data_IF_569545809348
#
_entry.id   IF_569545809348
#
_cell.length_a   1.000
_cell.length_b   1.000
_cell.length_c   1.000
_cell.angle_alpha   90.00
_cell.angle_beta   90.00
_cell.angle_gamma   90.00
#
_symmetry.space_group_name_H-M   'P 1'
#
loop_
_entity.id
_entity.type
_entity.pdbx_description
1 polymer ?
#
# COMPACT_ATOMS: atom_id res chain seq x y z
N UNK A 1 -25.21 25.33 54.83
CA UNK A 1 -24.63 25.68 53.54
C UNK A 1 -23.08 25.45 53.38
N UNK A 2 -22.57 24.20 53.89
CA UNK A 2 -21.13 24.26 53.94
C UNK A 2 -20.35 23.17 52.56
N UNK A 3 -20.99 22.30 52.31
CA UNK A 3 -20.55 21.04 51.98
C UNK A 3 -21.05 21.59 50.00
N UNK A 4 -21.06 22.44 49.60
CA UNK A 4 -21.08 23.10 48.55
C UNK A 4 -19.52 23.68 48.21
N UNK A 5 -18.75 24.16 48.64
CA UNK A 5 -17.37 24.89 49.01
C UNK A 5 -16.37 24.08 48.78
N UNK A 6 -16.52 22.89 49.20
CA UNK A 6 -15.53 22.10 49.54
C UNK A 6 -15.46 20.77 48.15
N UNK A 7 -16.51 21.24 47.52
CA UNK A 7 -16.94 20.08 46.13
C UNK A 7 -16.06 21.31 44.92
N UNK A 8 -16.31 22.53 45.08
CA UNK A 8 -15.72 23.30 44.32
C UNK A 8 -14.15 23.36 44.31
N UNK A 9 -13.57 23.34 45.41
CA UNK A 9 -12.19 23.38 45.61
C UNK A 9 -11.16 21.74 45.89
N UNK A 10 -11.83 20.99 45.62
CA UNK A 10 -11.87 19.80 45.41
C UNK A 10 -11.87 19.86 43.50
N UNK A 11 -12.36 20.37 42.85
CA UNK A 11 -12.77 20.18 41.26
C UNK A 11 -11.64 21.39 40.88
N UNK A 12 -11.55 22.35 41.68
CA UNK A 12 -10.10 23.58 41.52
C UNK A 12 -8.70 22.67 41.31
N UNK A 13 -8.58 21.77 41.79
CA UNK A 13 -7.54 21.02 42.34
C UNK A 13 -7.24 20.11 41.37
N UNK A 14 -8.06 19.26 40.64
CA UNK A 14 -7.87 18.54 40.30
C UNK A 14 -7.77 18.99 38.62
N UNK A 15 -7.82 20.29 38.10
CA UNK A 15 -7.72 21.03 37.00
C UNK A 15 -6.56 21.44 37.04
N UNK A 16 -5.45 21.26 38.51
CA UNK A 16 -4.38 21.82 38.13
C UNK A 16 -3.03 20.33 38.00
N UNK A 17 -3.67 19.05 37.93
CA UNK A 17 -2.51 18.46 38.29
C UNK A 17 -1.99 18.32 36.85
N UNK A 18 -0.60 17.87 36.72
CA UNK A 18 -0.02 18.19 35.14
C UNK A 18 -0.74 16.90 34.62
N UNK A 19 -1.41 17.53 33.59
CA UNK A 19 -1.84 16.34 32.35
C UNK A 19 -0.60 15.49 32.00
N UNK A 20 0.15 14.36 32.39
CA UNK A 20 1.34 13.38 31.53
C UNK A 20 0.82 13.41 30.14
N UNK A 21 1.49 14.14 29.34
CA UNK A 21 0.90 14.46 27.73
C UNK A 21 0.78 12.50 27.72
N UNK A 22 -0.12 12.08 27.43
CA UNK A 22 -0.16 10.83 27.13
C UNK A 22 0.70 10.85 26.46
N UNK A 23 1.72 10.44 25.94
CA UNK A 23 2.54 10.25 24.46
C UNK A 23 1.94 8.93 23.59
N UNK A 24 1.28 9.48 22.49
CA UNK A 24 0.34 8.69 21.69
C UNK A 24 1.84 8.08 21.09
N UNK A 25 1.20 6.82 20.66
CA UNK A 25 2.45 5.90 20.10
C UNK A 25 2.63 6.39 18.87
N UNK A 26 3.97 6.37 19.12
CA UNK A 26 4.81 7.34 18.02
C UNK A 26 5.15 6.15 16.30
N UNK A 27 3.48 5.35 15.83
CA UNK A 27 3.36 3.93 14.97
C UNK A 27 3.96 4.92 13.81
N UNK A 28 4.85 3.85 12.77
CA UNK A 28 5.20 4.70 11.50
C UNK A 28 3.97 4.92 10.10
N UNK A 29 4.00 6.03 9.71
CA UNK A 29 2.49 5.69 8.64
C UNK A 29 2.01 4.81 7.99
N UNK A 30 3.44 3.69 7.45
CA UNK A 30 2.78 2.86 7.05
C UNK A 30 2.36 1.01 8.12
N UNK A 31 2.24 1.83 9.26
CA UNK A 31 2.14 0.55 10.30
C UNK A 31 0.97 -0.21 9.97
N UNK A 32 0.81 -1.59 9.90
CA UNK A 32 -0.47 -2.43 9.37
C UNK A 32 -1.34 -2.10 10.66
N UNK A 33 -2.53 -1.95 10.42
CA UNK A 33 -3.78 -1.58 11.73
C UNK A 33 -4.38 -3.15 11.44
N UNK A 34 -4.32 -3.11 10.18
CA UNK A 34 -5.43 -4.74 9.46
C UNK A 34 -4.22 -5.51 8.78
N UNK A 35 -4.53 -6.74 8.14
CA UNK A 35 -3.90 -7.76 7.58
C UNK A 35 -5.07 -8.55 6.60
N UNK A 36 -6.08 -8.13 5.74
CA UNK A 36 -6.90 -8.86 4.73
C UNK A 36 -6.13 -9.11 3.62
N UNK A 37 -6.40 -10.35 3.06
CA UNK A 37 -6.04 -10.87 2.21
C UNK A 37 -7.50 -10.99 0.69
N UNK A 38 -7.75 -10.58 -0.39
CA UNK A 38 -8.65 -10.91 -1.48
C UNK A 38 -7.41 -11.18 -2.58
N UNK A 39 -7.99 -12.57 -3.00
CA UNK A 39 -7.39 -13.00 -4.10
C UNK A 39 -8.31 -13.36 -4.99
N UNK A 40 -7.98 -13.45 -6.26
CA UNK A 40 -8.46 -14.15 -7.57
C UNK A 40 -7.41 -14.79 -8.75
N UNK A 41 -7.76 -16.20 -9.20
CA UNK A 41 -7.20 -16.68 -10.11
C UNK A 41 -8.11 -16.72 -11.65
N UNK A 42 -7.28 -15.83 -12.73
CA UNK A 42 -7.80 -15.75 -13.52
C UNK A 42 -6.39 -16.16 -14.85
N UNK A 43 -7.12 -17.35 -15.36
CA UNK A 43 -6.16 -17.67 -17.05
C UNK A 43 -5.12 -17.94 -15.98
N UNK A 44 -3.74 -17.89 -16.75
CA UNK A 44 -2.61 -18.03 -15.89
C UNK A 44 -1.53 -17.05 -14.60
N UNK A 45 -3.26 -16.35 -14.73
CA UNK A 45 -2.37 -15.36 -13.52
C UNK A 45 -3.22 -15.46 -11.90
N UNK A 46 -2.80 -15.12 -11.01
CA UNK A 46 -3.26 -14.71 -9.58
C UNK A 46 -2.99 -13.25 -9.30
N UNK A 47 -3.64 -12.83 -8.59
CA UNK A 47 -4.27 -11.73 -8.31
C UNK A 47 -4.52 -11.53 -6.91
N UNK A 48 -3.53 -10.94 -6.21
CA UNK A 48 -3.73 -10.89 -4.52
C UNK A 48 -3.22 -9.06 -4.48
N UNK A 49 -5.09 -8.85 -3.14
CA UNK A 49 -4.80 -7.72 -2.85
C UNK A 49 -4.23 -7.82 -1.03
N UNK A 50 -3.18 -7.20 -1.07
CA UNK A 50 -3.42 -6.79 0.30
C UNK A 50 -3.51 -5.98 1.18
N UNK A 51 -4.35 -5.41 2.55
CA UNK A 51 -5.04 -4.44 2.78
C UNK A 51 -4.38 -4.58 4.16
N UNK A 52 -3.93 -3.22 4.61
CA UNK A 52 -2.94 -3.25 5.57
C UNK A 52 -3.36 -2.07 6.64
N UNK A 53 -4.32 -1.28 5.99
CA UNK A 53 -5.39 -0.44 6.83
C UNK A 53 -6.43 -0.01 6.09
N UNK A 54 -7.32 0.38 6.80
CA UNK A 54 -8.80 0.92 6.08
C UNK A 54 -9.38 2.26 7.26
N UNK A 55 -9.68 3.29 7.33
CA UNK A 55 -9.52 3.85 5.57
C UNK A 55 -8.39 4.38 5.13
N UNK A 56 -7.26 4.49 4.14
CA UNK A 56 -5.99 4.79 4.07
C UNK A 56 -5.79 4.22 2.46
N UNK A 57 -4.80 4.69 1.69
CA UNK A 57 -5.33 4.00 0.58
C UNK A 57 -3.54 3.42 0.72
N UNK A 58 -3.58 2.37 1.61
CA UNK A 58 -2.29 1.19 2.35
C UNK A 58 -2.69 0.14 1.56
N UNK A 59 -3.07 -0.59 0.72
CA UNK A 59 -2.65 -1.03 0.24
C UNK A 59 -1.91 -1.72 -0.47
N UNK A 60 -1.43 -3.13 -1.17
CA UNK A 60 -0.34 -3.97 -2.16
C UNK A 60 -1.64 -4.77 -3.09
N UNK A 61 -1.38 -4.58 -4.35
CA UNK A 61 -1.15 -5.27 -5.16
C UNK A 61 -0.12 -6.50 -5.22
N UNK A 62 -0.12 -7.82 -5.71
CA UNK A 62 0.83 -8.62 -6.33
C UNK A 62 0.41 -9.26 -7.57
N UNK A 63 1.05 -9.22 -9.18
CA UNK A 63 0.42 -9.89 -9.72
C UNK A 63 1.48 -11.02 -10.26
N UNK A 64 0.89 -12.46 -10.07
CA UNK A 64 1.78 -13.38 -10.38
C UNK A 64 1.27 -14.07 -11.47
N UNK A 65 2.11 -14.47 -12.34
CA UNK A 65 2.11 -15.02 -13.81
C UNK A 65 2.58 -16.53 -13.65
N UNK A 66 2.31 -17.22 -14.42
CA UNK A 66 2.88 -18.53 -14.48
C UNK A 66 1.86 -19.19 -16.00
N UNK A 67 2.06 -18.47 -16.74
CA UNK A 67 1.61 -19.11 -17.78
C UNK A 67 3.18 -19.36 -19.00
N UNK A 68 2.40 -19.42 -20.41
CA UNK A 68 3.19 -20.14 -20.98
C UNK A 68 5.11 -19.44 -21.78
N UNK A 69 4.71 -18.25 -21.58
CA UNK A 69 5.37 -17.61 -21.66
C UNK A 69 6.86 -17.93 -20.89
N UNK A 70 6.93 -18.10 -19.74
CA UNK A 70 7.80 -18.82 -19.10
C UNK A 70 8.10 -19.61 -19.32
N UNK A 71 8.30 -20.45 -20.19
CA UNK A 71 8.29 -21.71 -20.84
C UNK A 71 9.39 -21.35 -21.92
N UNK A 72 9.44 -20.11 -22.53
CA UNK A 72 10.11 -19.17 -23.85
C UNK A 72 11.30 -18.71 -23.12
N UNK A 73 10.41 -17.75 -21.98
CA UNK A 73 11.74 -16.49 -21.93
C UNK A 73 11.96 -16.85 -20.37
N UNK A 74 12.76 -16.02 -19.75
CA UNK A 74 13.21 -15.58 -18.81
C UNK A 74 12.45 -14.73 -17.73
N UNK A 75 12.13 -14.52 -16.36
CA UNK A 75 11.15 -13.64 -16.01
C UNK A 75 10.98 -12.24 -16.06
N UNK A 76 12.90 -11.85 -16.28
CA UNK A 76 13.12 -10.58 -16.65
C UNK A 76 12.86 -9.99 -17.82
N UNK A 77 12.48 -10.60 -19.22
CA UNK A 77 12.30 -10.52 -20.34
C UNK A 77 10.37 -10.23 -20.29
N UNK A 78 9.79 -10.95 -19.15
CA UNK A 78 8.52 -11.10 -19.41
C UNK A 78 7.79 -9.51 -18.73
N UNK A 79 6.76 -8.97 -19.35
CA UNK A 79 6.24 -7.61 -19.12
C UNK A 79 4.65 -8.00 -18.66
N UNK A 80 4.02 -7.77 -17.66
CA UNK A 80 2.73 -7.58 -17.30
C UNK A 80 2.17 -7.00 -17.84
N UNK A 81 1.25 -6.63 -18.65
CA UNK A 81 -0.08 -5.68 -18.57
C UNK A 81 -1.17 -5.62 -17.83
N UNK A 82 -0.95 -4.43 -17.13
CA UNK A 82 -2.18 -4.29 -16.02
C UNK A 82 -3.18 -3.63 -16.04
N UNK A 83 -4.48 -3.83 -16.00
CA UNK A 83 -5.86 -2.38 -16.15
C UNK A 83 -6.48 -2.39 -15.04
N UNK A 84 -6.41 -1.66 -13.93
CA UNK A 84 -7.10 -1.53 -12.49
C UNK A 84 -8.07 -0.31 -13.15
N UNK A 85 -9.33 -0.63 -12.51
CA UNK A 85 -10.38 -0.08 -12.54
C UNK A 85 -10.29 1.64 -13.78
N UNK A 86 -9.45 1.01 -14.76
CA UNK A 86 -9.38 1.69 -15.99
C UNK A 86 -8.11 2.41 -16.79
N UNK A 87 -7.30 2.31 -15.53
CA UNK A 87 -6.07 2.67 -15.51
C UNK A 87 -4.56 1.90 -15.97
N UNK A 88 -3.87 1.33 -16.63
CA UNK A 88 -2.96 0.68 -17.11
C UNK A 88 -1.77 1.35 -17.14
N UNK A 89 -1.04 0.23 -17.11
CA UNK A 89 0.33 -0.07 -16.93
C UNK A 89 0.92 -1.47 -17.64
N UNK A 90 2.05 -1.27 -18.20
CA UNK A 90 3.07 -2.72 -18.46
C UNK A 90 4.41 -2.62 -17.76
N UNK A 91 4.60 -3.40 -16.99
CA UNK A 91 5.59 -3.27 -15.90
C UNK A 91 6.61 -4.46 -16.37
N UNK A 92 7.65 -4.46 -16.37
CA UNK A 92 8.43 -5.77 -16.42
C UNK A 92 8.16 -6.79 -14.88
N UNK A 93 8.45 -8.12 -15.19
CA UNK A 93 8.14 -8.81 -14.12
C UNK A 93 9.77 -9.31 -13.65
N UNK A 94 9.36 -9.04 -12.19
CA UNK A 94 10.27 -10.10 -11.25
C UNK A 94 10.29 -11.82 -11.65
N UNK A 95 11.65 -12.39 -11.60
CA UNK A 95 11.25 -13.61 -10.63
C UNK A 95 10.90 -13.33 -8.94
N UNK A 96 9.98 -14.50 -8.67
CA UNK A 96 9.53 -14.44 -7.91
C UNK A 96 9.59 -15.97 -7.07
N UNK A 97 9.51 -15.85 -6.06
CA UNK A 97 10.22 -17.41 -4.58
C UNK A 97 9.34 -18.41 -5.27
N UNK A 98 8.33 -18.36 -5.76
CA UNK A 98 7.46 -19.57 -6.08
C UNK A 98 7.66 -19.80 -7.36
N UNK A 99 8.81 -20.21 -8.05
CA UNK A 99 8.67 -20.01 -9.45
C UNK A 99 7.41 -19.29 -10.60
N UNK A 100 7.47 -18.42 -10.21
CA UNK A 100 6.28 -17.43 -11.08
C UNK A 100 6.92 -15.82 -11.63
N UNK A 101 6.75 -15.47 -12.20
CA UNK A 101 6.80 -14.23 -12.99
C UNK A 101 5.86 -13.32 -12.21
N UNK A 102 6.23 -12.01 -11.49
CA UNK A 102 5.18 -11.70 -10.98
C UNK A 102 5.58 -9.82 -11.12
N UNK A 103 4.70 -8.80 -10.77
CA UNK A 103 4.72 -7.87 -10.38
C UNK A 103 4.25 -7.01 -9.31
N UNK A 104 4.90 -6.51 -8.67
CA UNK A 104 4.20 -5.99 -7.14
C UNK A 104 4.29 -4.74 -6.88
N UNK A 105 3.31 -3.91 -6.50
CA UNK A 105 2.97 -2.26 -6.32
C UNK A 105 1.95 -2.48 -5.18
N UNK A 106 2.30 -0.89 -5.10
CA UNK A 106 1.88 -0.39 -3.38
C UNK A 106 1.13 1.08 -3.64
N UNK A 107 -0.23 1.08 -2.61
CA UNK A 107 -0.69 2.21 -3.09
C UNK A 107 0.17 3.12 -2.05
N UNK A 108 0.31 2.78 -1.25
CA UNK A 108 0.82 3.97 -0.04
C UNK A 108 2.05 3.80 0.61
N UNK A 109 2.55 4.77 1.77
CA UNK A 109 4.00 4.85 2.13
C UNK A 109 4.43 3.34 2.31
N UNK A 110 5.74 3.34 2.24
CA UNK A 110 6.66 1.88 2.45
C UNK A 110 8.09 2.41 2.78
N UNK A 111 8.82 1.38 3.43
CA UNK A 111 9.96 1.59 4.07
C UNK A 111 10.73 2.77 5.05
N UNK A 112 8.95 3.34 6.04
CA UNK A 112 9.13 4.75 6.94
C UNK A 112 10.32 4.47 7.99
N UNK A 113 11.44 5.34 7.95
CA UNK A 113 12.28 5.49 9.13
C UNK A 113 12.03 6.70 9.65
N UNK A 114 12.08 6.68 10.88
CA UNK A 114 12.25 7.66 11.65
C UNK A 114 13.69 8.54 11.61
N UNK A 115 13.94 9.40 11.12
CA UNK A 115 14.43 10.18 11.00
C UNK A 115 15.09 11.11 12.09
N UNK A 116 16.47 10.20 12.61
CA UNK A 116 17.15 11.30 13.49
C UNK A 116 18.51 12.04 12.51
N UNK A 117 19.04 12.90 13.60
CA UNK A 117 20.01 13.82 12.81
C UNK A 117 21.80 12.85 12.86
N UNK A 118 21.60 12.24 13.73
CA UNK A 118 22.61 11.13 13.99
C UNK A 118 22.57 10.31 13.11
N UNK A 119 21.67 9.65 12.31
CA UNK A 119 21.20 8.76 11.33
C UNK A 119 22.08 9.17 9.74
N UNK A 120 23.40 8.34 9.28
CA UNK A 120 23.66 8.68 8.23
C UNK A 120 22.67 7.03 6.94
N UNK A 121 21.40 7.51 6.84
CA UNK A 121 20.57 7.01 5.92
C UNK A 121 20.43 7.84 4.96
N UNK A 122 20.68 7.41 3.95
CA UNK A 122 20.23 8.14 2.57
C UNK A 122 19.11 9.13 2.29
N UNK A 123 17.71 8.30 2.49
CA UNK A 123 16.91 8.98 2.56
C UNK A 123 16.56 10.07 3.76
N UNK A 124 17.16 9.92 4.58
CA UNK A 124 17.21 10.87 6.30
C UNK A 124 18.22 11.97 6.03
N UNK A 125 19.24 11.30 5.25
CA UNK A 125 20.25 12.69 4.92
C UNK A 125 19.56 13.89 3.77
N UNK A 126 18.71 13.35 2.37
CA UNK A 126 17.93 13.88 2.01
C UNK A 126 17.29 14.68 2.26
N UNK A 127 16.22 13.79 3.54
CA UNK A 127 15.18 15.04 4.76
C UNK A 127 15.85 15.74 5.18
N UNK A 128 16.78 15.90 5.88
CA UNK A 128 17.34 16.81 6.43
C UNK A 128 17.89 17.88 5.55
N UNK A 129 18.73 17.58 4.14
CA UNK A 129 19.46 18.47 3.52
C UNK A 129 18.32 19.24 2.74
N UNK A 130 16.99 19.26 2.86
CA UNK A 130 15.42 19.86 2.20
C UNK A 130 14.84 20.78 3.32
N UNK A 131 16.06 20.42 4.48
CA UNK A 131 15.19 21.28 6.14
C UNK A 131 14.36 20.56 6.24
N UNK A 132 14.41 18.98 6.68
CA UNK A 132 13.76 18.38 7.61
C UNK A 132 13.58 18.75 9.05
N UNK A 133 12.81 18.48 9.52
CA UNK A 133 12.72 18.01 10.99
C UNK A 133 13.52 16.51 11.73
N UNK A 134 14.00 17.28 13.04
CA UNK A 134 14.15 15.80 13.54
C UNK A 134 13.39 15.02 14.24
N UNK A 135 13.66 13.52 14.22
CA UNK A 135 12.47 12.48 14.72
C UNK A 135 11.19 12.99 13.96
N UNK A 136 11.10 12.89 12.73
CA UNK A 136 9.75 12.58 11.76
C UNK A 136 9.55 11.49 11.19
N UNK A 137 8.51 10.76 10.82
CA UNK A 137 9.14 9.34 9.88
C UNK A 137 9.05 9.75 8.49
N UNK A 138 10.36 9.67 7.82
CA UNK A 138 10.35 9.63 6.26
C UNK A 138 10.08 8.43 5.72
N UNK A 139 9.04 8.17 4.53
CA UNK A 139 8.65 6.98 4.32
C UNK A 139 8.73 7.43 2.65
N UNK A 140 9.31 6.21 1.80
CA UNK A 140 9.50 6.13 0.70
C UNK A 140 8.05 6.59 -0.23
N UNK A 141 7.17 7.01 -1.10
CA UNK A 141 5.91 7.60 -1.50
C UNK A 141 5.87 6.55 -2.66
N UNK A 142 4.70 6.61 -2.83
CA UNK A 142 4.09 5.17 -4.12
C UNK A 142 5.01 6.07 -5.47
N UNK A 143 5.47 5.91 -6.01
CA UNK A 143 6.17 6.21 -7.79
C UNK A 143 4.96 6.83 -8.32
N UNK A 144 5.36 7.50 -9.74
CA UNK A 144 4.34 8.14 -10.17
C UNK A 144 3.47 6.76 -11.20
N UNK A 145 4.02 5.75 -11.40
CA UNK A 145 3.46 4.76 -12.04
C UNK A 145 2.34 3.74 -11.28
N UNK A 146 2.69 3.62 -9.79
CA UNK A 146 1.78 3.67 -8.69
C UNK A 146 0.49 4.34 -8.24
N UNK A 147 0.85 5.71 -8.33
CA UNK A 147 -0.21 6.49 -7.96
C UNK A 147 -1.28 6.54 -9.66
N UNK A 148 -0.68 6.33 -10.65
CA UNK A 148 -1.01 6.26 -12.05
C UNK A 148 -2.34 5.53 -11.58
N UNK A 149 -1.67 4.48 -11.29
CA UNK A 149 -2.51 2.97 -11.50
C UNK A 149 -3.39 3.32 -10.57
N UNK A 150 -3.70 2.91 -9.23
CA UNK A 150 -4.65 3.39 -7.84
C UNK A 150 -5.22 4.33 -8.06
N UNK A 151 -5.25 5.41 -8.94
CA UNK A 151 -5.74 6.74 -8.96
C UNK A 151 -7.43 5.96 -9.00
N UNK A 152 -7.98 5.52 -9.41
CA UNK A 152 -9.56 5.29 -9.17
C UNK A 152 -9.94 3.95 -8.08
N UNK A 153 -8.64 2.99 -7.54
CA UNK A 153 -8.72 1.98 -6.45
C UNK A 153 -9.05 2.44 -4.95
N UNK A 154 -9.33 3.65 -5.19
CA UNK A 154 -10.64 4.13 -3.78
C UNK A 154 -11.04 4.90 -3.81
N UNK A 155 -11.86 5.07 -2.77
CA UNK A 155 -12.95 6.81 -3.06
C UNK A 155 -12.14 7.49 -2.27
N UNK A 156 -13.04 8.80 -2.48
CA UNK A 156 -12.62 9.96 -1.27
C UNK A 156 -12.41 9.87 0.31
N UNK A 157 -13.11 8.80 0.67
CA UNK A 157 -12.55 8.32 1.74
C UNK A 157 -11.46 7.62 2.41
N UNK A 158 -10.59 7.00 1.51
CA UNK A 158 -10.00 6.42 1.21
C UNK A 158 -10.17 4.68 1.20
N UNK A 159 -11.31 4.65 1.36
CA UNK A 159 -12.25 2.91 0.93
C UNK A 159 -11.46 2.57 0.27
N UNK A 160 -11.82 1.35 0.19
CA UNK A 160 -11.35 0.64 -1.38
C UNK A 160 -12.85 0.58 -2.32
N UNK A 161 -12.51 0.74 -3.60
CA UNK A 161 -13.57 0.05 -4.83
C UNK A 161 -13.67 -1.12 -4.62
N UNK A 162 -14.08 -1.74 -5.80
CA UNK A 162 -13.85 -3.06 -6.19
C UNK A 162 -12.94 -2.76 -7.17
N UNK A 163 -12.09 -3.53 -6.99
CA UNK A 163 -10.97 -3.39 -8.18
C UNK A 163 -11.25 -4.68 -9.30
N UNK A 164 -11.79 -3.86 -10.51
CA UNK A 164 -11.49 -4.40 -11.52
C UNK A 164 -10.03 -4.58 -12.16
N UNK A 165 -9.87 -5.55 -12.70
CA UNK A 165 -8.08 -6.08 -12.89
C UNK A 165 -8.37 -6.86 -14.81
N UNK A 166 -8.08 -5.92 -15.63
CA UNK A 166 -7.66 -6.68 -16.80
C UNK A 166 -6.39 -6.91 -17.10
N UNK A 167 -5.62 -8.09 -17.19
CA UNK A 167 -4.50 -8.81 -16.99
C UNK A 167 -3.95 -9.50 -18.47
N UNK A 168 -2.84 -9.16 -19.26
CA UNK A 168 -1.94 -9.89 -20.23
C UNK A 168 -0.67 -10.36 -19.82
N UNK A 169 0.28 -10.89 -20.18
CA UNK A 169 1.85 -11.00 -20.39
C UNK A 169 2.38 -11.29 -21.76
N UNK A 170 3.17 -10.50 -21.90
CA UNK A 170 3.69 -10.12 -22.94
C UNK A 170 5.69 -10.23 -23.09
N UNK A 171 6.03 -10.37 -24.13
CA UNK A 171 7.46 -11.13 -24.25
C UNK A 171 7.81 -10.87 -25.97
N UNK A 172 8.70 -9.92 -26.50
CA UNK A 172 9.36 -9.99 -27.61
C UNK A 172 8.00 -10.24 -28.78
N UNK A 173 7.07 -9.71 -28.50
CA UNK A 173 5.69 -9.33 -29.59
C UNK A 173 5.04 -10.79 -29.40
N UNK A 174 5.26 -11.48 -28.64
CA UNK A 174 4.05 -12.21 -28.31
C UNK A 174 3.01 -12.36 -27.17
N UNK A 175 2.42 -12.41 -26.67
CA UNK A 175 0.92 -12.06 -26.14
C UNK A 175 0.20 -13.11 -25.44
N UNK A 176 0.08 -13.40 -24.23
CA UNK A 176 -0.63 -14.70 -23.48
C UNK A 176 -1.54 -13.60 -23.07
N UNK A 177 -2.38 -14.23 -23.39
CA UNK A 177 -4.20 -13.34 -23.38
C UNK A 177 -4.83 -14.34 -23.98
N UNK A 178 -6.56 -14.05 -23.17
CA UNK A 178 -7.93 -14.55 -23.07
C UNK A 178 -8.37 -14.51 -24.77
N UNK A 179 -7.50 -15.39 -25.83
CA UNK A 179 -7.94 -15.89 -26.92
C UNK A 179 -8.37 -14.51 -27.62
N UNK A 180 -7.65 -13.23 -27.56
CA UNK A 180 -6.94 -12.18 -27.99
C UNK A 180 -7.87 -10.75 -27.33
N UNK A 181 -8.38 -11.21 -25.94
CA UNK A 181 -9.04 -10.42 -24.83
C UNK A 181 -7.75 -10.51 -23.75
N UNK A 182 -7.91 -9.44 -22.93
CA UNK A 182 -7.14 -9.83 -21.52
C UNK A 182 -8.00 -10.90 -20.58
N UNK A 183 -7.25 -11.21 -19.70
CA UNK A 183 -7.91 -11.88 -18.61
C UNK A 183 -8.21 -10.86 -17.34
N UNK A 184 -9.56 -11.37 -16.78
CA UNK A 184 -10.14 -10.28 -16.15
C UNK A 184 -10.21 -10.85 -14.72
N UNK A 185 -9.79 -10.37 -13.20
CA UNK A 185 -10.33 -10.53 -12.03
C UNK A 185 -10.82 -9.25 -11.92
N UNK A 186 -12.00 -9.64 -10.91
CA UNK A 186 -12.15 -8.68 -9.80
C UNK A 186 -12.10 -8.67 -8.24
N UNK A 187 -11.56 -7.79 -7.50
CA UNK A 187 -11.92 -8.25 -6.56
C UNK A 187 -12.65 -7.00 -5.31
N UNK A 188 -13.37 -7.53 -4.43
CA UNK A 188 -14.24 -6.62 -3.65
C UNK A 188 -14.19 -5.39 -3.38
N UNK A 189 -15.39 -4.53 -3.61
CA UNK A 189 -15.02 -3.50 -2.47
C UNK A 189 -14.76 -3.72 -0.53
N UNK A 190 -13.82 -2.86 -0.38
CA UNK A 190 -13.80 -2.69 1.05
C UNK A 190 -13.77 -1.15 2.20
N UNK A 191 -14.71 -1.55 2.89
CA UNK A 191 -15.03 -0.74 3.94
C UNK A 191 -14.09 -0.77 5.44
N UNK A 192 -14.04 -1.63 5.47
CA UNK A 192 -13.61 -2.45 6.98
C UNK A 192 -12.42 -3.81 6.65
N UNK A 193 -11.49 -3.77 7.66
CA UNK A 193 -10.61 -5.06 7.48
C UNK A 193 -11.38 -5.83 8.70
N UNK A 194 -12.97 -5.43 8.93
CA UNK A 194 -13.33 -6.88 9.69
C UNK A 194 -14.65 -6.88 9.16
#
# INVERSE_FOLDING_TARGET
MKLSQTFLAALALSLLLPVSSARASDYPPDYPICSVYDSATTGPFEVIRHTRRLPGRLATLTVSYRGYLRGLYPDNQISIYIQLNGRQQTLSASAGTNNDAYVFLNAGPRACIKCMQYQNLPQCTEHFANGGQDGVWVCQQPTAVENDLFFYAFNSNGNQNAWDISLAATSHGQWDSNLGNNYFAQLPARSSCW
#
